data_IF_375513739651
#
_entry.id   IF_375513739651
#
_cell.length_a   1.000
_cell.length_b   1.000
_cell.length_c   1.000
_cell.angle_alpha   90.00
_cell.angle_beta   90.00
_cell.angle_gamma   90.00
#
_symmetry.space_group_name_H-M   'P 1'
#
loop_
_entity.id
_entity.type
_entity.pdbx_description
1 polymer ?
#
# COMPACT_ATOMS: atom_id res chain seq x y z
N UNK A 1 17.79 -14.21 -2.40
CA UNK A 1 17.41 -14.62 -4.18
C UNK A 1 15.83 -15.10 -4.03
N UNK A 2 15.35 -16.08 -3.30
CA UNK A 2 14.56 -17.29 -2.82
C UNK A 2 13.37 -16.49 -2.62
N UNK A 3 13.35 -15.36 -1.28
CA UNK A 3 12.67 -15.07 -1.15
C UNK A 3 11.97 -13.71 -2.08
N UNK A 4 12.77 -13.49 -2.57
CA UNK A 4 12.73 -12.08 -3.58
C UNK A 4 11.94 -12.58 -4.46
N UNK A 5 12.25 -13.72 -5.61
CA UNK A 5 11.70 -14.28 -6.40
C UNK A 5 10.20 -15.15 -6.07
N UNK A 6 10.39 -15.63 -4.93
CA UNK A 6 9.03 -16.25 -4.16
C UNK A 6 8.00 -15.25 -3.78
N UNK A 7 8.37 -14.30 -3.15
CA UNK A 7 7.19 -12.83 -3.02
C UNK A 7 6.70 -12.48 -4.25
N UNK A 8 7.90 -11.83 -5.46
CA UNK A 8 7.35 -11.05 -6.27
C UNK A 8 6.63 -11.85 -6.98
N UNK A 9 6.63 -13.13 -7.42
CA UNK A 9 5.90 -14.09 -8.17
C UNK A 9 4.23 -13.95 -7.43
N UNK A 10 4.43 -13.85 -6.06
CA UNK A 10 2.67 -14.07 -5.62
C UNK A 10 2.78 -12.71 -5.33
N UNK A 11 3.17 -11.65 -5.71
CA UNK A 11 2.65 -10.11 -6.05
C UNK A 11 1.88 -10.32 -6.98
N UNK A 12 2.78 -10.62 -8.16
CA UNK A 12 2.65 -10.10 -9.38
C UNK A 12 1.07 -11.32 -9.93
N UNK A 13 1.16 -12.00 -9.38
CA UNK A 13 0.05 -12.96 -9.39
C UNK A 13 -1.21 -12.57 -9.08
N UNK A 14 -1.29 -11.73 -7.52
CA UNK A 14 -2.30 -11.36 -7.01
C UNK A 14 -2.35 -10.09 -7.87
N UNK A 15 -1.53 -9.00 -8.37
CA UNK A 15 -1.87 -7.76 -8.90
C UNK A 15 -2.92 -8.32 -10.09
N UNK A 16 -2.63 -9.24 -11.28
CA UNK A 16 -2.95 -9.88 -12.31
C UNK A 16 -4.22 -9.77 -11.64
N UNK A 17 -4.89 -11.05 -11.10
CA UNK A 17 -6.09 -11.67 -10.41
C UNK A 17 -6.81 -10.27 -9.78
N UNK A 18 -6.35 -9.57 -9.43
CA UNK A 18 -7.22 -8.27 -8.84
C UNK A 18 -7.31 -7.10 -10.49
N UNK A 19 -6.83 -7.45 -10.87
CA UNK A 19 -6.88 -6.49 -12.33
C UNK A 19 -8.31 -6.87 -13.31
N UNK A 20 -8.01 -8.35 -13.27
CA UNK A 20 -8.89 -9.38 -14.07
C UNK A 20 -10.13 -9.12 -13.40
N UNK A 21 -10.33 -9.37 -12.12
CA UNK A 21 -11.55 -9.18 -11.19
C UNK A 21 -12.26 -8.10 -11.18
N UNK A 22 -11.40 -7.02 -10.94
CA UNK A 22 -12.03 -5.75 -11.30
C UNK A 22 -12.57 -5.44 -12.63
N UNK A 23 -11.72 -6.03 -13.78
CA UNK A 23 -12.63 -5.58 -14.98
C UNK A 23 -13.45 -6.31 -15.10
N UNK A 24 -13.76 -7.82 -15.43
CA UNK A 24 -14.56 -8.57 -15.27
C UNK A 24 -16.16 -7.96 -14.53
N UNK A 25 -15.56 -7.73 -13.08
CA UNK A 25 -16.89 -7.48 -12.60
C UNK A 25 -17.24 -5.41 -13.45
N UNK A 26 -16.61 -4.93 -13.26
CA UNK A 26 -17.18 -3.74 -13.86
C UNK A 26 -17.91 -4.10 -15.76
N UNK A 27 -17.32 -4.76 -16.37
CA UNK A 27 -18.26 -5.15 -17.18
C UNK A 27 -19.56 -6.11 -17.12
N UNK A 28 -19.90 -6.36 -16.16
CA UNK A 28 -20.70 -7.38 -15.26
C UNK A 28 -22.09 -6.13 -15.15
N UNK A 29 -21.18 -5.13 -14.43
CA UNK A 29 -22.27 -4.23 -13.63
C UNK A 29 -22.57 -3.07 -15.05
N UNK A 30 -21.62 -2.92 -15.59
CA UNK A 30 -21.95 -1.99 -16.44
C UNK A 30 -23.11 -2.69 -18.05
N UNK A 31 -22.88 -3.96 -18.05
CA UNK A 31 -23.83 -4.14 -19.53
C UNK A 31 -25.33 -4.46 -18.42
N UNK A 32 -25.43 -4.66 -17.39
CA UNK A 32 -26.48 -4.24 -16.60
C UNK A 32 -27.38 -3.23 -16.39
N UNK A 33 -26.64 -2.22 -16.05
CA UNK A 33 -27.00 -0.73 -15.49
C UNK A 33 -25.58 0.03 -16.29
N UNK A 34 -26.26 0.35 -17.63
CA UNK A 34 -25.03 1.34 -18.29
C UNK A 34 -25.11 2.86 -17.85
N UNK A 35 -26.13 3.27 -16.82
CA UNK A 35 -25.96 4.40 -16.07
C UNK A 35 -24.89 4.75 -15.22
N UNK A 36 -24.41 3.29 -14.48
CA UNK A 36 -23.01 3.18 -13.51
C UNK A 36 -22.02 3.91 -13.93
N UNK A 37 -21.59 3.56 -15.46
CA UNK A 37 -20.36 3.81 -15.98
C UNK A 37 -20.08 5.62 -16.26
N UNK A 38 -21.62 6.06 -16.19
CA UNK A 38 -21.38 7.87 -16.11
C UNK A 38 -20.39 7.73 -14.42
N UNK A 39 -20.92 7.23 -13.64
CA UNK A 39 -20.61 7.66 -11.86
C UNK A 39 -19.27 6.77 -12.05
N UNK A 40 -18.72 6.12 -13.16
CA UNK A 40 -17.14 5.78 -12.44
C UNK A 40 -16.19 6.63 -12.84
N UNK A 41 -16.58 7.64 -14.16
CA UNK A 41 -15.90 9.09 -13.75
C UNK A 41 -15.38 9.58 -12.99
N UNK A 42 -16.39 10.12 -11.99
CA UNK A 42 -16.27 11.04 -11.27
C UNK A 42 -15.18 9.89 -9.80
N UNK A 43 -16.05 9.16 -9.75
CA UNK A 43 -15.40 8.46 -8.97
C UNK A 43 -13.85 7.87 -9.08
N UNK A 44 -13.43 7.60 -10.30
CA UNK A 44 -12.03 7.29 -10.84
C UNK A 44 -11.13 8.60 -10.85
N UNK A 45 -11.44 10.20 -11.18
CA UNK A 45 -10.85 10.96 -10.68
C UNK A 45 -10.29 10.86 -9.62
N UNK A 46 -11.23 11.20 -8.05
CA UNK A 46 -11.22 11.19 -7.07
C UNK A 46 -10.11 9.87 -6.37
N UNK A 47 -10.48 8.42 -7.06
CA UNK A 47 -9.21 7.60 -6.58
C UNK A 47 -7.83 7.71 -7.31
N UNK A 48 -7.36 8.29 -8.04
CA UNK A 48 -6.54 8.74 -9.19
C UNK A 48 -5.69 10.10 -7.88
N UNK A 49 -6.55 10.90 -7.88
CA UNK A 49 -6.34 11.87 -7.13
C UNK A 49 -5.55 11.55 -5.32
N UNK A 50 -6.42 10.24 -5.03
CA UNK A 50 -6.05 9.76 -3.28
C UNK A 50 -4.93 8.87 -3.80
N UNK A 51 -5.32 8.83 -4.81
CA UNK A 51 -3.51 7.50 -4.84
C UNK A 51 -2.34 8.40 -4.94
N UNK A 52 -2.46 9.37 -6.26
CA UNK A 52 -1.27 9.82 -5.94
C UNK A 52 -0.94 10.70 -5.38
N UNK A 53 -1.79 11.58 -4.21
CA UNK A 53 -1.21 12.08 -2.91
C UNK A 53 -1.11 10.91 -2.05
N UNK A 54 -1.47 9.94 -1.54
CA UNK A 54 -1.14 8.55 -0.96
C UNK A 54 0.53 8.51 -1.55
N UNK A 55 0.79 8.06 -2.94
CA UNK A 55 2.34 7.76 -3.29
C UNK A 55 3.23 8.63 -2.41
N UNK A 56 3.03 10.07 -3.10
CA UNK A 56 3.77 11.41 -3.30
C UNK A 56 4.56 11.12 -1.61
N UNK A 57 3.31 11.17 -0.52
CA UNK A 57 3.63 10.62 1.02
C UNK A 57 4.08 9.64 1.85
N UNK A 58 3.87 8.26 0.79
CA UNK A 58 4.44 7.46 1.27
C UNK A 58 5.57 7.09 0.85
N UNK A 59 6.21 7.76 -0.26
CA UNK A 59 7.85 7.87 -0.73
C UNK A 59 8.50 8.93 0.36
N UNK A 60 8.05 9.65 1.20
CA UNK A 60 8.94 10.47 1.41
C UNK A 60 8.72 9.50 2.98
N UNK A 61 7.62 9.34 3.93
CA UNK A 61 7.37 8.64 5.05
C UNK A 61 8.47 7.60 4.87
N UNK A 62 8.61 6.63 3.82
CA UNK A 62 9.79 5.76 3.44
C UNK A 62 10.66 5.99 4.04
N UNK A 63 11.19 6.95 3.20
CA UNK A 63 12.82 7.89 2.59
C UNK A 63 13.00 8.03 4.14
N UNK A 64 12.36 8.53 5.19
CA UNK A 64 12.43 9.15 6.16
C UNK A 64 12.91 7.70 7.19
N UNK A 65 12.10 6.62 7.05
CA UNK A 65 12.25 5.35 8.06
C UNK A 65 13.55 5.31 7.06
N UNK A 66 14.13 4.87 6.21
CA UNK A 66 15.29 4.14 6.17
C UNK A 66 16.56 4.68 6.45
N UNK A 67 16.44 6.43 6.37
CA UNK A 67 17.65 7.19 6.91
C UNK A 67 17.56 7.05 8.46
N UNK A 68 16.40 7.03 9.39
CA UNK A 68 16.26 7.00 10.80
C UNK A 68 16.57 5.59 11.16
N UNK A 69 16.71 4.52 10.42
CA UNK A 69 17.37 3.29 10.84
C UNK A 69 19.21 3.30 10.72
N UNK A 70 19.43 3.44 9.55
CA UNK A 70 21.01 3.41 9.96
C UNK A 70 21.87 4.12 10.98
N UNK A 71 21.64 4.81 11.62
CA UNK A 71 22.04 5.83 12.86
C UNK A 71 22.49 5.13 14.24
N UNK A 72 20.98 3.78 14.07
CA UNK A 72 20.63 3.10 15.20
C UNK A 72 21.65 1.93 14.94
N UNK A 73 21.91 1.25 13.80
CA UNK A 73 22.58 0.13 13.77
C UNK A 73 24.34 0.95 13.99
N UNK A 74 24.47 1.99 13.64
CA UNK A 74 25.46 2.52 14.09
C UNK A 74 26.34 3.12 15.43
N UNK A 75 25.14 3.37 16.06
CA UNK A 75 25.40 3.46 17.52
C UNK A 75 25.53 2.40 18.15
N UNK A 76 24.57 1.03 17.71
CA UNK A 76 24.91 -0.33 18.38
C UNK A 76 26.20 -1.03 18.27
N UNK A 77 26.58 -0.71 16.87
CA UNK A 77 27.96 -1.35 16.79
C UNK A 77 29.07 -0.64 17.00
N UNK A 78 28.40 0.82 17.88
CA UNK A 78 29.80 1.30 18.54
C UNK A 78 30.07 1.24 19.97
N UNK A 79 28.57 0.60 20.27
CA UNK A 79 28.68 -0.01 21.85
C UNK A 79 28.72 -1.25 22.19
N UNK A 80 28.91 -1.96 21.08
CA UNK A 80 30.21 -3.34 21.34
C UNK A 80 31.20 -2.86 20.89
N UNK A 81 31.68 -2.24 20.02
CA UNK A 81 33.05 -2.30 20.20
C UNK A 81 33.60 -1.16 21.41
N UNK A 82 33.04 -0.60 21.67
CA UNK A 82 33.32 0.52 22.75
C UNK A 82 33.18 -0.19 24.11
N UNK A 83 32.49 -1.03 24.49
CA UNK A 83 31.85 -1.88 25.56
C UNK A 83 33.05 -1.27 27.05
N UNK A 84 34.35 -1.73 26.94
CA UNK A 84 35.32 -1.38 27.74
C UNK A 84 35.76 -0.02 28.16
N UNK A 85 35.72 0.54 27.38
CA UNK A 85 35.57 2.34 27.03
C UNK A 85 34.43 3.05 27.71
N UNK A 86 33.13 2.60 27.78
CA UNK A 86 31.78 3.16 28.02
C UNK A 86 32.14 2.44 29.91
N UNK A 87 32.47 1.46 29.55
CA UNK A 87 32.34 0.87 31.40
C UNK A 87 33.67 1.25 32.12
N UNK A 88 34.09 1.95 31.71
CA UNK A 88 35.80 2.51 32.35
C UNK A 88 35.16 4.14 32.31
N UNK A 89 34.89 4.76 31.34
CA UNK A 89 34.14 6.16 31.95
C UNK A 89 33.08 6.68 32.56
N UNK A 90 31.91 5.23 33.06
CA UNK A 90 30.94 5.20 33.32
C UNK A 90 29.45 6.28 32.83
N UNK A 91 29.90 6.05 31.49
CA UNK A 91 29.04 6.87 30.22
C UNK A 91 28.02 6.15 29.68
N UNK A 92 27.57 5.10 30.83
CA UNK A 92 26.21 4.32 29.98
C UNK A 92 25.49 4.49 30.18
N UNK A 93 24.64 5.86 31.28
CA UNK A 93 23.70 6.30 30.60
C UNK A 93 23.25 7.34 29.67
N UNK A 94 24.40 8.23 29.51
CA UNK A 94 24.30 9.49 28.75
C UNK A 94 24.09 7.91 27.16
N UNK A 95 25.05 7.45 27.17
CA UNK A 95 24.68 6.40 25.81
C UNK A 95 23.51 5.91 25.83
N UNK A 96 22.37 5.27 26.62
CA UNK A 96 20.74 4.76 26.80
C UNK A 96 20.15 5.89 26.41
N UNK A 97 20.44 6.92 26.90
CA UNK A 97 19.49 8.00 26.62
C UNK A 97 19.70 8.69 24.64
N UNK A 98 21.10 8.28 24.43
CA UNK A 98 21.46 8.91 22.93
C UNK A 98 20.82 7.70 22.14
N UNK A 99 20.47 6.61 22.53
CA UNK A 99 19.98 5.54 22.26
C UNK A 99 18.81 5.46 22.15
N UNK A 100 18.04 5.82 22.89
CA UNK A 100 16.55 6.11 23.14
C UNK A 100 15.94 7.01 22.37
N UNK A 101 16.46 8.29 22.22
CA UNK A 101 16.51 9.70 21.48
C UNK A 101 16.38 8.85 19.97
N UNK A 102 17.54 8.41 19.73
CA UNK A 102 17.41 7.95 17.94
C UNK A 102 16.39 6.81 18.20
N UNK A 103 16.10 5.95 18.51
CA UNK A 103 14.86 4.81 18.42
C UNK A 103 13.18 5.90 18.18
N UNK A 104 13.09 6.66 19.10
CA UNK A 104 12.39 7.24 19.55
C UNK A 104 11.92 8.02 17.95
N UNK A 105 13.17 8.97 17.30
CA UNK A 105 12.62 9.42 16.10
C UNK A 105 12.45 8.23 15.43
N UNK A 106 13.41 7.70 14.71
CA UNK A 106 12.76 6.39 14.29
C UNK A 106 11.25 5.65 13.90
N UNK A 107 11.00 5.27 15.32
CA UNK A 107 9.76 5.43 15.81
C UNK A 107 8.84 6.09 15.11
N UNK A 108 8.49 7.36 15.73
CA UNK A 108 7.51 7.96 14.99
C UNK A 108 7.50 8.02 13.71
N UNK A 109 9.02 7.93 12.76
CA UNK A 109 8.99 7.82 11.58
C UNK A 109 8.36 6.49 10.69
N UNK A 110 8.39 5.60 11.72
CA UNK A 110 7.91 4.07 11.49
C UNK A 110 6.11 4.09 11.47
N UNK A 111 5.81 5.18 12.58
CA UNK A 111 4.52 4.95 12.96
C UNK A 111 3.74 5.86 11.79
N UNK A 112 4.30 7.09 11.12
CA UNK A 112 3.77 7.68 10.18
C UNK A 112 3.73 7.49 9.04
N UNK A 113 3.93 6.29 8.66
CA UNK A 113 3.82 5.36 7.98
C UNK A 113 2.90 4.40 7.96
N UNK A 114 2.72 3.63 9.02
CA UNK A 114 1.66 2.94 9.83
C UNK A 114 -0.05 3.86 9.33
N UNK A 115 -0.07 5.05 9.78
CA UNK A 115 -1.16 5.87 9.87
C UNK A 115 -1.20 6.45 7.69
N UNK A 116 -0.02 7.02 7.72
CA UNK A 116 -0.31 6.76 6.30
C UNK A 116 -1.53 5.81 5.27
N UNK A 117 -0.82 4.61 5.80
CA UNK A 117 -1.50 3.41 5.11
C UNK A 117 -2.61 2.77 5.96
N UNK A 118 -2.76 3.04 7.05
CA UNK A 118 -4.63 3.23 7.34
C UNK A 118 -5.49 4.46 6.94
N UNK A 119 -5.11 5.53 6.54
CA UNK A 119 -5.94 6.68 5.89
C UNK A 119 -6.29 6.17 4.97
N UNK A 120 -5.31 5.77 3.97
CA UNK A 120 -5.58 5.10 2.14
C UNK A 120 -6.69 4.23 2.71
N UNK A 121 -6.50 3.15 3.60
CA UNK A 121 -7.41 2.05 3.59
C UNK A 121 -8.45 2.44 3.80
N UNK A 122 -8.86 3.24 4.70
CA UNK A 122 -10.04 4.19 5.27
C UNK A 122 -10.63 4.81 3.86
N UNK A 123 -9.77 6.00 3.12
CA UNK A 123 -10.25 6.22 2.14
C UNK A 123 -10.84 5.65 0.58
N UNK A 124 -9.96 4.19 0.89
CA UNK A 124 -10.89 3.06 -0.18
C UNK A 124 -11.85 2.29 0.58
N UNK A 125 -12.07 2.53 1.48
CA UNK A 125 -13.05 1.57 2.02
C UNK A 125 -14.42 2.37 1.69
N UNK A 126 -14.24 3.62 2.07
CA UNK A 126 -15.48 5.19 2.01
C UNK A 126 -15.49 4.83 0.66
N UNK A 127 -14.92 5.00 -0.42
CA UNK A 127 -14.98 5.64 -1.82
C UNK A 127 -15.88 3.72 -2.33
N UNK A 128 -15.29 2.57 -1.69
CA UNK A 128 -15.80 1.19 -2.20
C UNK A 128 -17.75 1.25 -1.57
N UNK A 129 -17.92 1.80 -0.62
CA UNK A 129 -18.86 2.04 0.04
C UNK A 129 -20.17 2.58 -0.34
N UNK A 130 -19.63 3.61 -1.52
CA UNK A 130 -20.10 4.76 -2.06
C UNK A 130 -20.30 3.60 -3.91
N UNK A 131 -19.64 2.98 -3.82
CA UNK A 131 -19.90 2.35 -5.28
C UNK A 131 -21.12 1.19 -5.15
N UNK A 132 -20.81 0.70 -3.75
CA UNK A 132 -21.72 -0.58 -3.34
C UNK A 132 -23.39 -0.13 -3.60
N UNK A 133 -23.24 1.38 -2.80
CA UNK A 133 -24.23 2.23 -3.00
C UNK A 133 -25.00 2.28 -3.92
N UNK A 134 -24.20 3.44 -4.67
CA UNK A 134 -24.88 3.62 -5.89
C UNK A 134 -25.60 2.62 -6.82
N UNK A 135 -24.12 1.68 -6.79
CA UNK A 135 -24.88 0.73 -7.81
C UNK A 135 -26.20 -0.50 -7.39
N UNK A 136 -26.61 -0.02 -5.94
CA UNK A 136 -27.87 -0.88 -5.17
C UNK A 136 -29.00 -0.34 -5.47
N UNK A 137 -29.24 1.40 -5.21
CA UNK A 137 -29.83 2.45 -5.69
C UNK A 137 -30.70 2.14 -7.28
N UNK A 138 -28.93 2.50 -8.14
CA UNK A 138 -29.29 1.74 -9.78
C UNK A 138 -30.11 0.81 -9.93
N UNK A 139 -30.22 -0.46 -9.18
CA UNK A 139 -30.22 -2.00 -9.14
C UNK A 139 -31.98 -1.30 -8.85
N UNK A 140 -31.99 -1.51 -7.88
CA UNK A 140 -33.78 -0.70 -7.05
C UNK A 140 -34.50 -0.21 -8.25
N UNK A 141 -33.83 1.05 -8.51
CA UNK A 141 -34.44 1.91 -9.48
C UNK A 141 -34.61 1.23 -10.77
N UNK A 142 -33.89 0.17 -11.88
CA UNK A 142 -34.68 -0.94 -12.82
C UNK A 142 -35.00 -1.96 -12.35
N UNK A 143 -35.63 -1.83 -10.96
CA UNK A 143 -36.15 -3.38 -10.81
C UNK A 143 -37.41 -4.21 -11.33
N UNK A 144 -37.89 -3.15 -11.78
CA UNK A 144 -39.00 -3.51 -13.10
C UNK A 144 -38.14 -4.05 -14.66
N UNK A 145 -37.51 -3.88 -15.26
CA UNK A 145 -36.49 -4.23 -16.03
C UNK A 145 -35.68 -5.38 -16.04
N UNK A 146 -35.23 -5.62 -14.25
CA UNK A 146 -34.23 -6.79 -14.12
C UNK A 146 -34.75 -7.60 -13.03
N UNK A 147 -34.18 -8.66 -13.47
CA UNK A 147 -34.58 -10.03 -12.98
C UNK A 147 -33.65 -10.16 -11.51
N UNK A 148 -34.42 -10.61 -10.32
CA UNK A 148 -33.87 -10.42 -8.82
C UNK A 148 -32.88 -11.10 -8.99
N UNK A 149 -32.75 -12.05 -9.43
CA UNK A 149 -31.17 -12.54 -9.89
C UNK A 149 -30.06 -11.94 -10.53
N UNK A 150 -30.21 -11.11 -11.08
CA UNK A 150 -29.16 -10.13 -11.72
C UNK A 150 -29.10 -9.25 -10.86
N UNK A 151 -30.29 -8.46 -9.76
CA UNK A 151 -29.85 -7.57 -8.99
C UNK A 151 -28.58 -8.16 -7.89
N UNK A 152 -29.01 -9.26 -7.26
CA UNK A 152 -28.37 -10.18 -6.45
C UNK A 152 -27.07 -10.41 -7.15
N UNK A 153 -27.16 -10.78 -8.47
CA UNK A 153 -25.37 -10.38 -9.52
C UNK A 153 -24.80 -8.94 -9.19
N UNK A 154 -25.36 -7.77 -9.46
CA UNK A 154 -24.60 -6.48 -9.13
C UNK A 154 -24.37 -6.15 -8.08
N UNK A 155 -25.16 -6.77 -6.74
CA UNK A 155 -24.62 -6.41 -5.93
C UNK A 155 -23.41 -7.61 -5.06
N UNK A 156 -23.56 -8.77 -5.51
CA UNK A 156 -22.19 -9.34 -5.00
C UNK A 156 -21.41 -8.73 -6.02
N UNK A 157 -21.31 -8.45 -7.15
CA UNK A 157 -20.13 -8.03 -7.91
C UNK A 157 -19.65 -6.38 -7.63
N UNK A 158 -20.17 -5.85 -7.10
CA UNK A 158 -20.49 -4.65 -6.84
C UNK A 158 -19.16 -4.78 -5.38
N UNK A 159 -19.32 -5.87 -4.56
CA UNK A 159 -18.36 -5.70 -2.93
C UNK A 159 -17.25 -6.64 -3.57
N UNK A 160 -17.11 -7.52 -4.59
CA UNK A 160 -15.95 -8.21 -5.25
C UNK A 160 -15.12 -6.68 -5.72
N UNK A 161 -15.77 -6.04 -6.34
CA UNK A 161 -14.92 -4.95 -6.91
C UNK A 161 -13.58 -4.26 -5.97
N UNK A 162 -14.91 -3.73 -4.65
CA UNK A 162 -14.47 -2.88 -3.63
C UNK A 162 -13.36 -3.62 -3.13
N UNK A 163 -13.17 -4.81 -3.08
CA UNK A 163 -12.23 -5.82 -2.60
C UNK A 163 -11.12 -6.08 -3.25
N UNK A 164 -11.57 -6.33 -4.73
CA UNK A 164 -10.24 -6.19 -5.33
C UNK A 164 -9.34 -4.80 -5.49
N UNK A 165 -10.11 -3.56 -5.53
CA UNK A 165 -9.28 -2.99 -5.66
C UNK A 165 -8.53 -1.99 -4.55
N UNK A 166 -9.32 -2.59 -3.45
CA UNK A 166 -8.60 -2.45 -2.42
C UNK A 166 -6.96 -3.11 -2.17
N UNK A 167 -7.33 -4.53 -2.26
CA UNK A 167 -6.11 -5.43 -2.79
C UNK A 167 -5.06 -4.88 -3.81
N UNK A 168 -5.84 -4.36 -4.91
CA UNK A 168 -4.79 -3.77 -6.09
C UNK A 168 -4.43 -2.39 -5.49
N UNK A 169 -4.63 -1.68 -5.42
CA UNK A 169 -3.82 -0.64 -4.74
C UNK A 169 -3.04 -1.07 -3.56
N UNK A 170 -2.97 -1.80 -2.51
CA UNK A 170 -1.94 -2.42 -1.15
C UNK A 170 -0.68 -3.12 -2.41
N UNK A 171 -1.10 -4.67 -3.34
CA UNK A 171 -0.48 -5.14 -4.20
C UNK A 171 0.50 -3.98 -4.93
N UNK A 172 0.35 -3.05 -5.77
CA UNK A 172 0.95 -1.94 -6.30
C UNK A 172 1.99 -1.07 -5.86
N UNK A 173 1.09 -0.85 -4.38
CA UNK A 173 2.37 0.33 -3.39
C UNK A 173 3.24 -1.12 -2.90
N UNK A 174 3.19 -2.15 -2.59
CA UNK A 174 4.25 -3.19 -2.76
C UNK A 174 5.15 -3.52 -3.42
N UNK A 175 4.34 -3.60 -5.05
CA UNK A 175 5.35 -3.96 -5.84
C UNK A 175 6.41 -2.28 -6.09
N UNK A 176 5.80 -1.48 -6.25
CA UNK A 176 6.45 -0.25 -6.38
C UNK A 176 7.90 -0.25 -5.35
N UNK A 177 7.52 -0.31 -4.04
CA UNK A 177 8.44 -0.33 -2.89
C UNK A 177 9.61 -1.53 -3.13
N UNK A 178 9.44 -2.74 -3.93
CA UNK A 178 10.07 -3.80 -4.20
C UNK A 178 11.02 -3.45 -5.50
N UNK A 179 10.37 -2.78 -6.42
CA UNK A 179 10.34 -2.45 -7.76
C UNK A 179 11.90 -1.48 -7.63
N UNK A 180 12.39 -0.66 -6.61
CA UNK A 180 13.51 0.26 -6.50
C UNK A 180 14.53 -0.80 -5.71
N UNK A 181 14.21 -1.71 -5.05
CA UNK A 181 15.14 -3.24 -4.51
C UNK A 181 15.96 -3.97 -6.01
N UNK A 182 15.28 -3.78 -7.01
CA UNK A 182 15.13 -4.40 -8.09
C UNK A 182 16.33 -3.80 -9.11
N UNK A 183 15.95 -1.83 -9.13
CA UNK A 183 16.73 -1.44 -9.92
C UNK A 183 18.17 -1.15 -9.01
N UNK A 184 18.15 -0.86 -7.67
CA UNK A 184 19.70 -0.90 -6.88
C UNK A 184 20.62 -2.16 -6.93
N UNK A 185 19.83 -3.59 -7.65
CA UNK A 185 20.03 -4.85 -7.67
C UNK A 185 20.89 -4.46 -9.19
N UNK A 186 20.19 -4.26 -10.02
CA UNK A 186 20.49 -3.63 -10.89
C UNK A 186 21.65 -2.75 -11.70
N UNK A 187 22.03 -2.22 -10.48
CA UNK A 187 22.89 -0.52 -10.77
C UNK A 187 23.90 -1.62 -9.99
N UNK A 188 24.07 -2.40 -9.09
CA UNK A 188 25.20 -3.28 -8.87
C UNK A 188 25.85 -4.08 -9.64
N UNK A 189 24.83 -4.77 -10.85
CA UNK A 189 25.14 -5.47 -11.44
C UNK A 189 25.95 -5.23 -12.91
N UNK A 190 25.58 -3.60 -12.88
CA UNK A 190 26.29 -3.20 -14.03
C UNK A 190 27.63 -1.88 -13.47
N UNK A 191 27.95 -2.35 -12.55
CA UNK A 191 29.05 -1.13 -12.30
C UNK A 191 29.87 -2.24 -13.02
N UNK A 192 31.37 -1.42 -13.26
CA UNK A 192 32.56 -1.64 -14.33
C UNK A 192 33.31 -2.75 -13.14
N UNK A 193 33.44 -3.94 -13.57
CA UNK A 193 34.95 -4.83 -12.41
C UNK A 193 35.59 -3.75 -12.66
N UNK A 194 36.33 -3.53 -11.35
CA UNK A 194 37.84 -3.22 -11.16
C UNK A 194 38.79 -4.16 -11.62
#
# INVERSE_FOLDING_TARGET
MEILDNQLYYQIEGWLYCIFSAISSFVIIGMNVPIFLACLLPLGLLYYLILKLHLNTFRQARRLESTGRSPIYSLFMEAIQGVSSISAYGAKKDFIQEFEEKIDRCFVCSFNSWVCNRWLNFCLNTLGSVIVFVATILAIQNREALSPAVVGLIITYSLTVTDSLKWFVRTNSELENKSISIERIQEYCNLKPE
#
